data_IF_087921508011
#
_entry.id   IF_087921508011
#
_cell.length_a   1.000
_cell.length_b   1.000
_cell.length_c   1.000
_cell.angle_alpha   90.00
_cell.angle_beta   90.00
_cell.angle_gamma   90.00
#
_symmetry.space_group_name_H-M   'P 1'
#
loop_
_entity.id
_entity.type
_entity.pdbx_description
1 polymer ?
#
# COMPACT_ATOMS: atom_id res chain seq x y z
N UNK A 1 86.84 72.85 -48.46
CA UNK A 1 87.53 72.11 -47.13
C UNK A 1 86.61 73.01 -46.25
N UNK A 2 85.60 72.60 -46.01
CA UNK A 2 84.52 73.19 -44.53
C UNK A 2 84.87 72.50 -43.34
N UNK A 3 85.39 72.93 -42.48
CA UNK A 3 85.70 72.16 -41.04
C UNK A 3 84.34 72.61 -40.74
N UNK A 4 83.44 71.56 -39.48
CA UNK A 4 82.60 72.03 -39.03
C UNK A 4 83.13 72.56 -37.78
N UNK A 5 82.36 73.82 -37.45
CA UNK A 5 82.67 74.41 -35.98
C UNK A 5 82.02 73.73 -34.84
N UNK A 6 82.01 73.21 -33.87
CA UNK A 6 81.76 72.44 -32.75
C UNK A 6 81.56 73.85 -31.64
N UNK A 7 80.53 73.65 -31.54
CA UNK A 7 79.70 75.01 -30.92
C UNK A 7 79.41 74.07 -29.57
N UNK A 8 80.67 74.70 -28.52
CA UNK A 8 80.90 74.25 -27.04
C UNK A 8 78.96 74.59 -26.48
N UNK A 9 78.37 73.65 -25.74
CA UNK A 9 77.73 74.02 -24.68
C UNK A 9 77.31 74.97 -23.54
N UNK A 10 78.05 75.54 -23.22
CA UNK A 10 78.98 75.91 -22.02
C UNK A 10 78.57 77.31 -22.11
N UNK A 11 78.16 77.96 -23.55
CA UNK A 11 77.97 79.05 -23.47
C UNK A 11 76.29 79.74 -23.80
N UNK A 12 75.53 78.35 -23.60
CA UNK A 12 74.27 78.59 -23.53
C UNK A 12 73.83 79.45 -21.89
N UNK A 13 74.04 80.50 -21.65
CA UNK A 13 73.52 81.39 -20.45
C UNK A 13 71.91 81.26 -20.47
N UNK A 14 71.94 81.17 -21.56
CA UNK A 14 70.04 80.54 -21.29
C UNK A 14 69.39 79.12 -20.33
N UNK A 15 70.31 78.51 -20.50
CA UNK A 15 69.84 77.11 -20.55
C UNK A 15 69.92 77.25 -18.79
N UNK A 16 71.19 77.58 -18.71
CA UNK A 16 71.55 77.64 -17.04
C UNK A 16 70.95 78.40 -16.25
N UNK A 17 70.01 79.34 -16.74
CA UNK A 17 69.62 80.21 -15.73
C UNK A 17 68.20 79.54 -15.42
N UNK A 18 67.59 78.92 -16.08
CA UNK A 18 66.81 78.28 -15.90
C UNK A 18 66.25 77.07 -15.17
N UNK A 19 67.32 76.21 -14.93
CA UNK A 19 68.08 75.03 -13.99
C UNK A 19 68.42 75.65 -12.92
N UNK A 20 68.29 77.41 -12.65
CA UNK A 20 68.70 77.87 -10.95
C UNK A 20 67.80 78.39 -10.56
N UNK A 21 66.44 78.04 -11.24
CA UNK A 21 65.58 78.83 -10.18
C UNK A 21 64.73 77.69 -8.98
N UNK A 22 65.27 77.79 -8.08
CA UNK A 22 64.30 77.52 -6.93
C UNK A 22 63.38 77.36 -6.60
N UNK A 23 62.40 76.26 -7.00
CA UNK A 23 60.96 76.60 -7.53
C UNK A 23 59.83 77.32 -6.54
N UNK A 24 59.49 78.29 -6.49
CA UNK A 24 58.42 78.87 -5.81
C UNK A 24 57.70 78.33 -4.92
N UNK A 25 57.32 78.52 -3.80
CA UNK A 25 56.79 77.86 -2.67
C UNK A 25 55.30 77.81 -3.04
N UNK A 26 54.88 77.88 -4.04
CA UNK A 26 53.85 78.10 -4.37
C UNK A 26 53.56 76.95 -5.44
N UNK A 27 54.86 76.67 -6.12
CA UNK A 27 54.87 75.59 -7.04
C UNK A 27 54.64 74.37 -6.20
N UNK A 28 55.58 74.20 -5.10
CA UNK A 28 55.43 72.77 -3.82
C UNK A 28 54.09 72.75 -3.58
N UNK A 29 53.39 73.68 -3.49
CA UNK A 29 51.96 73.85 -2.69
C UNK A 29 51.37 73.32 -3.64
N UNK A 30 50.79 73.76 -4.75
CA UNK A 30 50.57 72.80 -6.03
C UNK A 30 50.41 71.63 -5.86
N UNK A 31 51.83 70.82 -6.39
CA UNK A 31 52.26 69.96 -6.33
C UNK A 31 52.18 68.85 -5.27
N UNK A 32 52.14 69.58 -4.50
CA UNK A 32 51.85 68.87 -2.63
C UNK A 32 50.07 68.80 -2.78
N UNK A 33 49.29 69.99 -3.57
CA UNK A 33 48.48 69.61 -3.61
C UNK A 33 47.54 68.78 -4.19
N UNK A 34 48.06 68.77 -5.64
CA UNK A 34 48.12 67.36 -6.92
C UNK A 34 48.29 66.00 -5.87
N UNK A 35 49.20 66.03 -5.49
CA UNK A 35 49.93 64.36 -4.91
C UNK A 35 48.56 63.96 -3.99
N UNK A 36 48.18 65.13 -3.11
CA UNK A 36 47.22 65.28 -1.98
C UNK A 36 45.51 64.66 -2.78
N UNK A 37 45.52 65.39 -3.62
CA UNK A 37 44.36 65.13 -4.70
C UNK A 37 44.48 63.50 -4.73
N UNK A 38 45.47 63.63 -5.69
CA UNK A 38 45.77 61.69 -6.03
C UNK A 38 45.84 60.84 -5.00
N UNK A 39 46.27 61.05 -3.43
CA UNK A 39 46.06 59.62 -2.88
C UNK A 39 44.89 60.10 -2.53
N UNK A 40 43.90 60.87 -2.42
CA UNK A 40 42.55 60.82 -1.74
C UNK A 40 41.84 60.19 -3.06
N UNK A 41 42.19 60.67 -4.34
CA UNK A 41 41.51 59.27 -5.06
C UNK A 41 42.00 57.89 -4.90
N UNK A 42 42.94 57.55 -4.95
CA UNK A 42 43.91 56.05 -4.47
C UNK A 42 42.57 55.78 -3.47
N UNK A 43 43.11 56.59 -2.13
CA UNK A 43 42.41 55.77 -0.85
C UNK A 43 40.50 56.07 -1.07
N UNK A 44 40.06 56.74 -1.99
CA UNK A 44 38.81 56.72 -2.27
C UNK A 44 38.46 55.44 -2.90
N UNK A 45 39.66 55.29 -3.67
CA UNK A 45 39.15 53.55 -4.90
C UNK A 45 39.71 52.58 -4.21
N UNK A 46 40.38 52.58 -3.03
CA UNK A 46 41.12 51.55 -2.46
C UNK A 46 39.72 50.81 -1.34
N UNK A 47 38.81 52.33 -0.64
CA UNK A 47 37.95 52.07 -0.04
C UNK A 47 36.36 51.56 -0.41
N UNK A 48 36.18 51.81 -1.79
CA UNK A 48 35.29 51.96 -2.29
C UNK A 48 34.82 50.06 -2.82
N UNK A 49 33.95 49.78 -2.91
CA UNK A 49 33.79 48.13 -3.24
C UNK A 49 32.98 48.19 -4.45
N UNK A 50 33.49 47.41 -4.98
CA UNK A 50 33.02 46.90 -6.51
C UNK A 50 32.50 45.80 -6.58
N UNK A 51 31.09 45.31 -6.79
CA UNK A 51 30.52 43.83 -6.63
C UNK A 51 31.02 43.21 -8.27
N UNK A 52 31.76 41.97 -8.22
CA UNK A 52 31.81 41.42 -9.37
C UNK A 52 30.66 40.36 -9.76
N UNK A 53 30.06 40.72 -10.74
CA UNK A 53 29.00 40.01 -10.87
C UNK A 53 28.81 38.77 -12.24
N UNK A 54 29.12 37.71 -12.17
CA UNK A 54 28.26 36.74 -13.07
C UNK A 54 26.94 36.68 -13.76
N UNK A 55 26.74 36.93 -15.14
CA UNK A 55 25.44 36.89 -15.27
C UNK A 55 24.75 35.27 -16.06
N UNK A 56 24.18 34.92 -15.62
CA UNK A 56 23.62 33.33 -16.17
C UNK A 56 21.97 33.78 -16.67
N UNK A 57 21.75 33.22 -17.84
CA UNK A 57 20.17 33.29 -18.39
C UNK A 57 19.98 32.06 -17.75
N UNK A 58 18.39 31.99 -17.85
CA UNK A 58 17.59 31.24 -17.04
C UNK A 58 16.21 31.01 -16.97
N UNK A 59 15.43 30.24 -16.07
CA UNK A 59 14.25 30.00 -15.89
C UNK A 59 13.38 29.79 -14.43
N UNK A 60 12.46 30.15 -14.16
CA UNK A 60 11.74 29.57 -12.62
C UNK A 60 11.29 28.20 -12.88
N UNK A 61 11.68 27.18 -12.32
CA UNK A 61 11.51 25.88 -12.08
C UNK A 61 11.29 25.69 -10.99
N UNK A 62 10.39 24.41 -10.45
CA UNK A 62 10.04 24.22 -9.03
C UNK A 62 10.98 23.45 -8.60
N UNK A 63 11.11 23.40 -7.73
CA UNK A 63 12.67 23.12 -6.62
C UNK A 63 12.55 21.80 -6.15
N UNK A 64 11.40 20.73 -6.53
CA UNK A 64 11.30 19.82 -6.47
C UNK A 64 11.14 19.04 -7.71
N UNK A 65 11.49 17.88 -8.05
CA UNK A 65 11.26 17.42 -9.08
C UNK A 65 9.67 17.04 -9.29
N UNK A 66 8.54 17.99 -10.58
CA UNK A 66 6.99 17.08 -10.53
C UNK A 66 6.57 15.52 -10.02
N UNK A 67 5.76 15.52 -9.39
CA UNK A 67 5.23 14.14 -8.84
C UNK A 67 4.36 14.18 -10.32
N UNK A 68 4.86 12.77 -10.35
CA UNK A 68 3.95 11.86 -11.44
C UNK A 68 2.74 10.93 -11.10
N UNK A 69 1.67 11.62 -12.23
CA UNK A 69 0.51 10.58 -11.46
C UNK A 69 0.48 9.53 -12.42
N UNK A 70 0.20 8.26 -11.86
CA UNK A 70 0.06 7.45 -12.73
C UNK A 70 -1.45 6.61 -12.98
N UNK A 71 -1.65 6.30 -13.95
CA UNK A 71 -2.87 5.60 -13.88
C UNK A 71 -2.55 4.06 -13.31
N UNK A 72 -3.75 3.88 -12.39
CA UNK A 72 -4.05 2.56 -11.79
C UNK A 72 -5.30 1.61 -12.17
N UNK A 73 -4.49 1.78 -13.83
CA UNK A 73 -5.49 0.12 -14.33
C UNK A 73 -4.26 -1.00 -14.03
N UNK A 74 -5.18 -2.17 -13.98
CA UNK A 74 -4.84 -3.91 -13.32
C UNK A 74 -3.52 -3.92 -15.07
N UNK A 75 -2.78 -4.57 -14.75
CA UNK A 75 -1.84 -5.08 -15.35
C UNK A 75 -2.01 -6.05 -16.53
N UNK A 76 -1.74 -5.12 -17.91
CA UNK A 76 -1.98 -5.76 -19.39
C UNK A 76 -3.48 -5.21 -19.87
N UNK A 77 -4.11 -4.23 -18.91
CA UNK A 77 -5.37 -3.87 -19.68
C UNK A 77 -5.38 -2.52 -20.01
N UNK A 78 -6.18 -2.04 -20.62
CA UNK A 78 -6.09 -0.51 -20.78
C UNK A 78 -7.74 0.14 -20.35
N UNK A 79 -7.30 1.25 -19.86
CA UNK A 79 -8.30 2.08 -19.04
C UNK A 79 -9.23 3.17 -19.90
N UNK A 80 -10.37 2.83 -20.11
CA UNK A 80 -11.08 4.00 -21.22
C UNK A 80 -11.08 5.38 -19.81
N UNK A 81 -10.90 6.51 -20.21
CA UNK A 81 -11.12 7.70 -20.01
C UNK A 81 -12.72 8.03 -20.13
N UNK A 82 -13.29 8.16 -18.75
CA UNK A 82 -14.95 8.49 -18.25
C UNK A 82 -14.65 10.19 -18.67
N UNK A 83 -14.04 10.72 -17.47
CA UNK A 83 -14.08 12.30 -17.92
C UNK A 83 -12.92 12.69 -16.91
N UNK A 84 -12.12 13.57 -17.55
CA UNK A 84 -11.34 13.99 -16.85
C UNK A 84 -11.42 15.76 -16.30
N UNK A 85 -11.08 15.80 -15.06
CA UNK A 85 -11.99 17.02 -14.39
C UNK A 85 -10.80 18.03 -14.35
N UNK A 86 -9.59 17.90 -14.87
CA UNK A 86 -8.79 19.25 -14.59
C UNK A 86 -8.03 19.01 -15.52
N UNK A 87 -7.44 20.11 -16.46
CA UNK A 87 -6.76 21.01 -16.94
C UNK A 87 -5.53 21.23 -16.84
N UNK A 88 -4.22 21.28 -18.02
CA UNK A 88 -2.85 21.96 -18.03
C UNK A 88 -3.38 23.30 -17.11
N UNK A 89 -2.27 23.68 -16.08
CA UNK A 89 -2.63 25.03 -15.40
C UNK A 89 -3.54 24.76 -14.39
N UNK A 90 -4.49 23.89 -14.06
CA UNK A 90 -5.27 23.95 -12.56
C UNK A 90 -4.39 23.69 -11.69
N UNK A 91 -4.96 24.18 -10.28
CA UNK A 91 -4.71 24.25 -8.97
C UNK A 91 -5.06 23.22 -8.52
N UNK A 92 -4.33 22.08 -8.29
CA UNK A 92 -5.26 20.85 -7.32
C UNK A 92 -4.69 20.82 -5.72
N UNK A 93 -5.55 20.20 -4.88
CA UNK A 93 -4.68 19.30 -3.23
C UNK A 93 -4.71 18.53 -3.30
N UNK A 94 -4.21 17.65 -2.43
CA UNK A 94 -3.46 16.43 -2.07
C UNK A 94 -5.10 15.61 -1.97
N UNK A 95 -5.37 14.99 -2.77
CA UNK A 95 -6.60 14.24 -2.80
C UNK A 95 -8.07 14.45 -3.84
N UNK A 96 -7.55 15.29 -4.58
CA UNK A 96 -8.44 15.68 -5.41
C UNK A 96 -8.69 15.06 -6.76
N UNK A 97 -9.83 14.74 -7.31
CA UNK A 97 -9.54 14.02 -8.44
C UNK A 97 -9.24 14.79 -9.31
N UNK A 98 -8.59 13.65 -9.89
CA UNK A 98 -7.90 14.58 -11.81
C UNK A 98 -8.76 13.77 -12.48
N UNK A 99 -8.97 12.52 -12.76
CA UNK A 99 -9.42 11.69 -13.46
C UNK A 99 -10.12 10.11 -13.31
N UNK A 100 -11.23 10.12 -14.05
CA UNK A 100 -12.25 8.87 -13.55
C UNK A 100 -12.22 7.81 -14.88
N UNK A 101 -11.82 6.62 -14.43
CA UNK A 101 -11.69 5.62 -15.53
C UNK A 101 -13.29 5.28 -15.28
N UNK A 102 -13.88 4.60 -16.99
CA UNK A 102 -15.09 4.10 -17.12
C UNK A 102 -15.16 2.44 -16.53
N UNK A 103 -15.83 2.43 -15.29
CA UNK A 103 -15.97 1.57 -14.16
C UNK A 103 -17.19 0.58 -15.20
N UNK A 104 -17.79 0.51 -15.99
CA UNK A 104 -19.44 0.06 -16.29
C UNK A 104 -18.77 -1.30 -16.45
N UNK A 105 -17.62 -1.84 -16.66
CA UNK A 105 -17.47 -3.66 -16.80
C UNK A 105 -17.08 -3.98 -15.35
N UNK A 106 -16.70 -3.08 -14.57
CA UNK A 106 -16.34 -3.50 -13.47
C UNK A 106 -17.79 -3.67 -12.19
N UNK A 107 -18.54 -2.69 -12.08
CA UNK A 107 -19.33 -2.57 -11.66
C UNK A 107 -20.96 -3.86 -11.85
N UNK A 108 -20.96 -4.22 -13.87
CA UNK A 108 -21.36 -4.91 -13.65
C UNK A 108 -20.84 -6.66 -12.79
N UNK A 109 -19.43 -6.46 -13.11
CA UNK A 109 -19.16 -8.01 -12.38
C UNK A 109 -19.21 -8.10 -10.67
N UNK A 110 -19.04 -6.45 -10.50
CA UNK A 110 -19.45 -6.88 -8.99
C UNK A 110 -20.80 -7.02 -8.61
N UNK A 111 -21.84 -6.59 -9.49
CA UNK A 111 -23.05 -6.70 -9.39
C UNK A 111 -23.84 -8.40 -9.40
N UNK A 112 -22.89 -9.18 -10.43
CA UNK A 112 -23.00 -10.93 -10.46
C UNK A 112 -22.35 -11.28 -9.52
N UNK A 113 -21.11 -11.18 -8.92
CA UNK A 113 -20.17 -11.19 -7.55
C UNK A 113 -21.38 -10.85 -6.33
N UNK A 114 -22.12 -10.22 -6.37
CA UNK A 114 -22.81 -9.75 -5.15
C UNK A 114 -24.50 -11.19 -5.41
N UNK A 115 -24.79 -10.79 -6.25
CA UNK A 115 -26.00 -11.84 -6.80
C UNK A 115 -25.45 -13.55 -6.40
N UNK A 116 -24.72 -14.11 -6.41
CA UNK A 116 -23.99 -14.93 -6.50
C UNK A 116 -23.41 -15.56 -5.04
N UNK A 117 -23.07 -14.49 -4.24
CA UNK A 117 -22.96 -14.42 -2.78
C UNK A 117 -24.44 -14.05 -2.30
N UNK A 118 -25.20 -13.59 -2.34
CA UNK A 118 -26.65 -13.92 -1.73
C UNK A 118 -27.16 -15.14 -2.21
N UNK A 119 -27.04 -15.42 -3.50
CA UNK A 119 -27.40 -17.19 -3.78
C UNK A 119 -27.20 -18.07 -3.30
N UNK A 120 -25.42 -18.36 -2.99
CA UNK A 120 -25.01 -18.98 -1.53
C UNK A 120 -25.04 -19.01 -0.09
N UNK A 121 -25.65 -17.93 0.31
CA UNK A 121 -25.84 -17.43 1.19
C UNK A 121 -27.14 -18.29 1.73
N UNK A 122 -28.30 -17.92 0.81
CA UNK A 122 -29.86 -18.31 0.77
C UNK A 122 -29.70 -19.72 0.58
N UNK A 123 -28.61 -20.89 -0.21
CA UNK A 123 -28.73 -22.15 -0.25
C UNK A 123 -28.37 -22.46 1.30
N UNK A 124 -27.09 -21.68 1.99
CA UNK A 124 -26.20 -22.63 2.96
C UNK A 124 -27.71 -22.19 3.86
N UNK A 125 -28.07 -21.42 4.03
CA UNK A 125 -30.15 -21.13 4.86
C UNK A 125 -30.67 -22.21 4.87
N UNK A 126 -30.65 -22.61 3.52
CA UNK A 126 -31.46 -23.95 3.40
C UNK A 126 -30.94 -25.57 3.88
N UNK A 127 -29.84 -25.60 3.58
CA UNK A 127 -28.97 -26.41 4.10
C UNK A 127 -29.39 -26.46 5.74
N UNK A 128 -29.17 -25.36 6.42
CA UNK A 128 -29.39 -25.34 7.50
C UNK A 128 -30.76 -25.85 8.41
N UNK A 129 -31.98 -25.48 7.55
CA UNK A 129 -33.10 -25.68 8.06
C UNK A 129 -33.36 -27.01 7.86
N UNK A 130 -32.77 -27.84 6.61
CA UNK A 130 -32.88 -29.38 6.38
C UNK A 130 -32.14 -29.98 7.14
N UNK A 131 -30.96 -29.69 8.03
CA UNK A 131 -30.20 -30.43 9.04
C UNK A 131 -31.16 -30.29 9.85
N UNK A 132 -31.95 -29.40 10.52
CA UNK A 132 -32.36 -29.22 11.69
C UNK A 132 -33.81 -30.47 11.47
N UNK A 133 -34.39 -30.19 10.18
CA UNK A 133 -35.32 -31.15 10.31
C UNK A 133 -35.02 -32.51 10.27
N UNK A 134 -33.99 -33.04 9.80
CA UNK A 134 -33.42 -34.24 9.79
C UNK A 134 -33.21 -34.56 10.95
N UNK A 135 -32.42 -33.57 11.85
CA UNK A 135 -32.02 -34.05 13.04
C UNK A 135 -33.25 -34.48 13.68
N UNK A 136 -34.70 -33.15 13.84
CA UNK A 136 -35.68 -33.66 14.66
C UNK A 136 -36.37 -35.62 14.06
N UNK A 137 -36.85 -35.21 12.60
CA UNK A 137 -36.79 -36.26 12.59
C UNK A 137 -36.34 -38.06 12.69
N UNK A 138 -35.25 -37.69 12.58
CA UNK A 138 -34.29 -39.06 13.11
C UNK A 138 -34.58 -39.12 15.14
N UNK A 139 -34.95 -37.97 15.94
CA UNK A 139 -35.08 -37.77 17.16
C UNK A 139 -36.69 -38.47 17.47
N UNK A 140 -37.00 -38.61 16.52
CA UNK A 140 -39.00 -39.08 16.50
C UNK A 140 -38.68 -40.49 16.52
N UNK A 141 -37.88 -40.79 15.28
CA UNK A 141 -37.27 -42.11 15.18
C UNK A 141 -37.02 -43.18 16.07
N UNK A 142 -35.92 -42.13 16.59
CA UNK A 142 -35.33 -42.73 17.60
C UNK A 142 -35.81 -43.36 18.94
N UNK A 143 -36.81 -42.03 19.21
CA UNK A 143 -37.78 -42.12 20.54
C UNK A 143 -38.96 -43.38 20.55
N UNK A 144 -39.52 -43.29 19.25
CA UNK A 144 -40.34 -44.85 18.98
C UNK A 144 -39.69 -45.82 18.68
N UNK A 145 -38.18 -46.26 18.56
CA UNK A 145 -37.74 -47.34 18.55
C UNK A 145 -37.03 -47.63 19.82
N UNK A 146 -37.13 -46.98 20.74
CA UNK A 146 -36.14 -46.86 22.36
C UNK A 146 -37.33 -46.96 22.97
N UNK A 147 -39.18 -46.82 22.56
CA UNK A 147 -40.07 -47.16 23.19
C UNK A 147 -40.62 -48.61 22.82
N UNK A 148 -40.40 -49.17 21.41
CA UNK A 148 -40.67 -50.42 21.44
C UNK A 148 -39.26 -51.35 21.84
N UNK A 149 -38.32 -50.71 22.09
CA UNK A 149 -37.20 -51.59 22.44
C UNK A 149 -37.59 -51.89 24.20
N UNK A 150 -37.86 -50.75 25.01
CA UNK A 150 -38.02 -50.99 26.66
C UNK A 150 -39.58 -52.15 26.37
N UNK A 151 -40.52 -51.66 25.75
CA UNK A 151 -41.48 -52.57 26.02
C UNK A 151 -41.11 -54.04 25.52
N UNK A 152 -40.05 -54.56 24.66
CA UNK A 152 -40.30 -55.78 24.11
C UNK A 152 -39.02 -56.48 25.02
N UNK A 153 -38.15 -55.34 26.45
CA UNK A 153 -37.24 -55.78 27.44
C UNK A 153 -38.22 -56.53 28.52
N UNK A 154 -39.26 -55.49 28.77
CA UNK A 154 -39.85 -55.55 29.50
C UNK A 154 -40.51 -57.19 28.98
N UNK A 155 -41.74 -57.37 27.81
CA UNK A 155 -41.64 -58.50 27.92
C UNK A 155 -41.20 -59.55 28.10
N UNK A 156 -39.73 -59.80 27.72
CA UNK A 156 -38.65 -60.67 27.69
C UNK A 156 -38.54 -61.29 29.27
N UNK A 157 -38.47 -59.80 29.94
CA UNK A 157 -38.07 -60.45 31.52
C UNK A 157 -39.38 -60.93 32.11
N UNK A 158 -40.45 -60.70 31.84
CA UNK A 158 -41.31 -61.30 32.27
C UNK A 158 -41.94 -62.22 31.97
N UNK A 159 -41.28 -62.88 30.38
CA UNK A 159 -41.50 -64.03 30.22
C UNK A 159 -39.82 -64.98 30.98
N UNK A 160 -38.87 -64.41 30.99
CA UNK A 160 -37.99 -65.08 31.67
C UNK A 160 -38.04 -65.38 33.58
N UNK A 161 -38.77 -64.45 33.76
CA UNK A 161 -39.99 -64.60 35.53
C UNK A 161 -40.44 -66.01 35.59
N UNK A 162 -41.08 -66.11 34.52
CA UNK A 162 -42.63 -67.12 34.48
C UNK A 162 -41.77 -67.98 33.86
N UNK A 163 -40.78 -68.65 33.10
CA UNK A 163 -39.81 -69.83 33.06
C UNK A 163 -39.36 -69.68 34.18
N UNK A 164 -38.50 -69.40 34.95
CA UNK A 164 -37.83 -69.44 35.66
C UNK A 164 -38.84 -70.15 37.23
N UNK A 165 -39.47 -69.56 37.71
CA UNK A 165 -41.16 -69.85 38.02
C UNK A 165 -41.63 -71.39 37.51
N UNK A 166 -41.88 -72.10 36.15
CA UNK A 166 -41.86 -72.66 35.85
C UNK A 166 -40.76 -73.93 36.13
N UNK A 167 -39.59 -73.87 35.83
CA UNK A 167 -38.46 -74.47 36.30
C UNK A 167 -38.61 -74.88 37.43
N UNK A 168 -38.27 -73.86 38.55
CA UNK A 168 -38.79 -74.47 40.09
C UNK A 168 -40.05 -75.01 40.35
N UNK A 169 -40.91 -75.25 39.41
CA UNK A 169 -42.52 -76.12 40.05
C UNK A 169 -41.99 -77.37 39.41
N UNK A 170 -41.17 -77.41 38.29
CA UNK A 170 -41.02 -78.53 37.74
C UNK A 170 -39.65 -79.51 38.29
N UNK A 171 -38.81 -78.48 38.79
CA UNK A 171 -38.11 -79.82 39.65
C UNK A 171 -38.38 -80.01 40.88
N UNK A 172 -39.51 -78.92 41.60
CA UNK A 172 -40.14 -79.48 42.95
C UNK A 172 -40.75 -80.79 42.46
N UNK A 173 -42.03 -81.10 41.01
CA UNK A 173 -42.09 -81.88 40.75
C UNK A 173 -41.54 -83.12 40.62
N UNK A 174 -40.37 -82.92 39.37
CA UNK A 174 -39.20 -84.36 39.54
C UNK A 174 -38.63 -84.80 40.94
N UNK A 175 -38.47 -83.99 41.96
CA UNK A 175 -38.09 -84.39 43.08
C UNK A 175 -39.49 -85.42 43.97
N UNK A 176 -40.43 -84.68 44.25
CA UNK A 176 -41.47 -85.22 44.45
C UNK A 176 -41.52 -86.96 43.77
N UNK A 177 -41.30 -86.98 42.30
CA UNK A 177 -41.77 -88.20 41.41
C UNK A 177 -40.38 -89.16 41.76
N UNK A 178 -39.35 -88.75 42.08
CA UNK A 178 -38.08 -89.59 42.23
C UNK A 178 -38.35 -90.14 43.49
N UNK A 179 -38.66 -89.27 45.00
CA UNK A 179 -39.30 -89.86 46.17
C UNK A 179 -39.67 -90.65 46.35
N UNK A 180 -41.21 -90.41 45.45
CA UNK A 180 -42.03 -91.91 45.25
C UNK A 180 -41.96 -92.95 45.00
N UNK A 181 -41.06 -92.73 43.66
CA UNK A 181 -40.24 -94.01 42.54
C UNK A 181 -39.53 -94.54 43.93
N UNK A 182 -38.69 -94.08 44.62
CA UNK A 182 -37.49 -94.61 45.80
C UNK A 182 -38.41 -95.29 46.48
N UNK A 183 -39.55 -94.98 47.32
CA UNK A 183 -40.44 -95.40 47.91
C UNK A 183 -40.83 -96.63 47.11
N UNK A 184 -41.49 -96.70 46.20
CA UNK A 184 -42.26 -98.10 45.47
C UNK A 184 -41.04 -98.56 45.19
N UNK A 185 -39.99 -98.51 44.87
CA UNK A 185 -39.18 -99.53 44.88
C UNK A 185 -38.96 -100.25 45.94
N UNK A 186 -38.56 -99.37 47.36
CA UNK A 186 -38.54 -100.26 48.33
C UNK A 186 -39.73 -101.32 48.82
N UNK A 187 -41.24 -101.19 48.54
CA UNK A 187 -41.86 -101.50 48.59
C UNK A 187 -42.25 -102.73 47.89
N UNK A 188 -41.98 -102.63 46.72
CA UNK A 188 -41.85 -104.21 45.67
C UNK A 188 -40.96 -104.76 45.87
N UNK A 189 -39.65 -104.31 46.65
CA UNK A 189 -38.41 -105.32 47.40
C UNK A 189 -39.01 -106.03 47.94
N UNK A 190 -39.42 -105.92 49.19
CA UNK A 190 -40.02 -106.31 49.79
C UNK A 190 -41.55 -107.34 49.97
N UNK A 191 -42.29 -107.23 48.93
CA UNK A 191 -43.54 -107.90 47.98
C UNK A 191 -44.43 -107.25 48.16
N UNK A 192 -44.29 -106.36 49.41
CA UNK A 192 -45.62 -105.22 49.49
C UNK A 192 -46.50 -104.27 48.44
N UNK A 193 -45.94 -104.37 47.71
CA UNK A 193 -47.08 -103.55 46.17
C UNK A 193 -46.18 -104.23 44.70
N UNK A 194 -46.87 -103.88 43.57
CA UNK A 194 -47.12 -104.65 42.99
C UNK A 194 -45.74 -104.17 41.34
N UNK A 195 -45.24 -104.51 40.65
CA UNK A 195 -44.49 -104.08 39.63
C UNK A 195 -45.18 -102.94 38.30
N UNK A 196 -46.37 -103.40 38.83
CA UNK A 196 -47.07 -102.50 37.76
C UNK A 196 -47.24 -100.92 38.45
N UNK A 197 -47.20 -101.03 39.55
CA UNK A 197 -47.28 -99.53 40.21
C UNK A 197 -45.52 -98.91 39.98
N UNK A 198 -44.38 -100.14 40.46
CA UNK A 198 -43.17 -99.61 39.56
C UNK A 198 -43.16 -98.95 38.59
N UNK A 199 -43.48 -99.43 37.74
CA UNK A 199 -43.74 -99.14 36.51
C UNK A 199 -44.40 -97.77 36.01
N UNK A 200 -45.53 -97.48 36.51
CA UNK A 200 -46.24 -96.45 36.81
C UNK A 200 -45.22 -95.08 37.15
N UNK A 201 -44.61 -95.44 38.37
CA UNK A 201 -43.89 -94.39 39.10
C UNK A 201 -42.73 -93.92 37.88
N UNK A 202 -42.04 -94.85 37.73
CA UNK A 202 -41.21 -94.56 37.04
C UNK A 202 -41.50 -94.00 35.62
N UNK A 203 -42.63 -93.70 35.02
CA UNK A 203 -43.17 -93.03 33.63
C UNK A 203 -43.51 -92.08 34.32
N UNK A 204 -43.86 -91.75 35.98
CA UNK A 204 -44.12 -90.31 36.50
C UNK A 204 -43.00 -89.54 36.20
N UNK A 205 -42.27 -90.28 36.98
CA UNK A 205 -40.36 -89.41 36.22
C UNK A 205 -40.15 -89.39 35.59
N UNK A 206 -40.04 -89.95 34.49
CA UNK A 206 -40.18 -89.59 33.33
C UNK A 206 -40.45 -88.30 32.59
N UNK A 207 -41.80 -88.45 32.73
CA UNK A 207 -42.96 -87.50 32.70
C UNK A 207 -42.14 -86.17 33.30
N UNK A 208 -42.18 -86.27 34.30
CA UNK A 208 -41.36 -85.12 35.62
C UNK A 208 -40.34 -84.41 34.71
N UNK A 209 -39.30 -85.49 34.48
CA UNK A 209 -38.34 -84.91 33.89
C UNK A 209 -38.42 -84.27 32.43
N UNK A 210 -39.38 -84.72 31.55
CA UNK A 210 -39.24 -84.60 30.25
C UNK A 210 -39.85 -82.80 30.31
N UNK A 211 -41.22 -82.78 30.94
CA UNK A 211 -41.42 -81.58 31.90
C UNK A 211 -40.50 -80.49 32.00
N UNK A 212 -39.65 -80.85 33.12
CA UNK A 212 -38.65 -79.52 33.56
C UNK A 212 -37.88 -79.42 32.39
N UNK A 213 -37.51 -80.14 31.12
CA UNK A 213 -36.62 -79.85 29.93
C UNK A 213 -37.28 -78.69 29.29
N UNK A 214 -38.45 -79.42 29.25
CA UNK A 214 -39.32 -77.60 28.24
C UNK A 214 -39.28 -76.80 28.84
N UNK A 215 -39.69 -76.91 30.45
CA UNK A 215 -39.49 -75.61 31.36
C UNK A 215 -38.67 -74.85 30.75
N UNK A 216 -36.88 -75.62 30.75
CA UNK A 216 -35.74 -74.94 30.91
C UNK A 216 -35.49 -74.14 29.15
N UNK A 217 -36.10 -74.58 28.11
CA UNK A 217 -35.64 -73.68 26.97
C UNK A 217 -35.73 -72.48 27.70
N UNK A 218 -34.73 -71.68 26.45
CA UNK A 218 -34.28 -70.31 26.45
C UNK A 218 -35.31 -69.69 25.51
N UNK A 219 -35.76 -68.35 26.45
CA UNK A 219 -37.21 -67.46 25.94
C UNK A 219 -36.58 -66.73 24.70
N UNK A 220 -37.26 -66.55 23.59
CA UNK A 220 -37.17 -66.03 22.56
C UNK A 220 -36.66 -64.55 22.78
N UNK A 221 -35.63 -64.23 21.89
CA UNK A 221 -35.05 -63.05 22.45
C UNK A 221 -35.19 -62.38 20.89
N UNK A 222 -35.41 -63.03 19.69
CA UNK A 222 -35.00 -62.53 18.62
C UNK A 222 -35.46 -61.21 17.74
N UNK A 223 -36.77 -60.83 18.46
CA UNK A 223 -37.19 -59.76 18.08
C UNK A 223 -36.66 -58.47 19.13
N UNK A 224 -36.06 -58.37 19.85
CA UNK A 224 -35.12 -57.80 20.63
C UNK A 224 -33.66 -57.15 20.40
N UNK A 225 -33.45 -58.46 19.81
CA UNK A 225 -32.22 -58.54 18.87
C UNK A 225 -32.67 -57.96 17.53
N UNK A 226 -33.73 -57.70 17.02
CA UNK A 226 -33.83 -57.00 15.74
C UNK A 226 -33.95 -55.61 15.36
N UNK A 227 -34.79 -55.05 16.83
CA UNK A 227 -34.46 -53.44 17.47
C UNK A 227 -33.56 -52.70 17.89
N UNK A 228 -33.01 -53.70 18.11
CA UNK A 228 -31.27 -53.02 18.55
C UNK A 228 -30.31 -52.94 16.98
N UNK A 229 -30.70 -54.14 16.09
CA UNK A 229 -29.78 -53.65 14.70
C UNK A 229 -30.56 -52.78 14.08
N UNK A 230 -31.86 -52.67 14.46
CA UNK A 230 -32.57 -50.94 13.67
C UNK A 230 -32.48 -49.83 14.03
N UNK A 231 -32.45 -50.05 15.15
CA UNK A 231 -31.76 -48.88 15.86
C UNK A 231 -30.51 -48.44 15.64
N UNK A 232 -29.36 -49.08 15.42
CA UNK A 232 -28.05 -49.30 14.80
C UNK A 232 -27.96 -48.50 13.17
N UNK A 233 -29.01 -48.84 12.79
CA UNK A 233 -29.21 -48.89 11.27
C UNK A 233 -29.55 -47.65 11.31
N UNK A 234 -30.42 -46.94 12.09
CA UNK A 234 -31.10 -45.98 12.12
C UNK A 234 -29.71 -44.77 12.02
N UNK A 235 -29.21 -45.18 13.06
CA UNK A 235 -28.29 -43.90 13.67
C UNK A 235 -27.35 -43.81 12.47
N UNK A 236 -26.37 -45.32 12.05
CA UNK A 236 -25.55 -44.86 10.94
C UNK A 236 -26.00 -44.34 9.89
N UNK A 237 -27.77 -44.27 9.59
CA UNK A 237 -28.13 -43.67 8.29
C UNK A 237 -28.15 -42.03 8.44
N UNK A 238 -28.50 -41.55 9.93
CA UNK A 238 -28.03 -40.24 9.98
C UNK A 238 -26.65 -39.72 10.06
N UNK A 239 -25.76 -40.42 10.26
CA UNK A 239 -24.15 -39.95 10.28
C UNK A 239 -23.79 -39.90 9.08
N UNK A 240 -24.48 -40.40 7.54
CA UNK A 240 -24.34 -40.66 6.52
C UNK A 240 -25.02 -39.19 6.04
N UNK A 241 -26.23 -38.91 6.30
CA UNK A 241 -26.87 -38.11 5.46
C UNK A 241 -26.19 -36.86 6.24
N UNK A 242 -25.96 -37.16 7.66
CA UNK A 242 -25.18 -35.62 8.27
C UNK A 242 -23.78 -35.08 7.37
N UNK A 243 -23.33 -36.34 7.05
CA UNK A 243 -22.08 -36.11 6.41
C UNK A 243 -22.39 -35.56 5.21
N UNK A 244 -23.40 -35.91 4.46
CA UNK A 244 -23.29 -35.20 2.86
C UNK A 244 -23.66 -34.29 3.30
N UNK A 245 -24.61 -33.84 4.19
CA UNK A 245 -24.85 -32.35 3.84
C UNK A 245 -23.58 -31.40 4.56
N UNK A 246 -22.56 -31.09 5.40
CA UNK A 246 -21.46 -31.71 5.90
C UNK A 246 -21.03 -30.81 4.59
N UNK A 247 -20.58 -32.06 3.31
CA UNK A 247 -20.09 -31.76 2.60
C UNK A 247 -20.45 -30.82 1.67
N UNK A 248 -21.99 -30.70 1.70
CA UNK A 248 -22.68 -29.57 1.01
C UNK A 248 -22.34 -28.44 1.33
N UNK A 249 -22.23 -28.50 2.79
CA UNK A 249 -22.03 -27.06 3.59
C UNK A 249 -20.98 -26.12 3.16
N UNK A 250 -19.92 -27.14 3.44
CA UNK A 250 -18.31 -26.61 3.38
C UNK A 250 -17.81 -25.71 1.69
N UNK A 251 -18.88 -27.14 0.91
CA UNK A 251 -18.55 -26.95 -0.55
C UNK A 251 -18.89 -25.04 -1.12
N UNK A 252 -19.96 -25.32 -0.60
CA UNK A 252 -20.94 -23.67 -0.29
C UNK A 252 -20.45 -22.55 0.29
N UNK A 253 -20.25 -22.66 1.35
CA UNK A 253 -19.06 -21.60 1.70
C UNK A 253 -18.22 -21.40 1.32
N UNK A 254 -16.92 -22.46 0.77
CA UNK A 254 -16.21 -22.25 -0.03
C UNK A 254 -16.01 -21.51 -0.93
N UNK A 255 -17.39 -21.79 -1.91
CA UNK A 255 -17.76 -20.79 -2.82
C UNK A 255 -18.26 -19.85 -2.78
N UNK A 256 -18.71 -18.89 -1.82
CA UNK A 256 -19.07 -17.81 -1.32
C UNK A 256 -17.68 -16.90 -0.62
N UNK A 257 -16.98 -18.07 -0.25
CA UNK A 257 -15.79 -17.01 0.08
C UNK A 257 -14.70 -16.79 -0.54
N UNK A 258 -14.59 -17.71 -1.83
CA UNK A 258 -13.97 -17.39 -3.02
C UNK A 258 -14.29 -16.35 -3.55
N UNK A 259 -15.99 -16.07 -3.84
CA UNK A 259 -16.80 -14.93 -4.45
C UNK A 259 -16.52 -13.76 -3.64
N UNK A 260 -16.41 -13.82 -1.93
CA UNK A 260 -16.17 -12.12 -1.24
C UNK A 260 -15.17 -11.66 -1.84
N UNK A 261 -14.05 -12.66 -1.61
CA UNK A 261 -12.58 -12.19 -2.08
C UNK A 261 -12.15 -11.67 -3.86
N UNK A 262 -13.03 -12.13 -3.96
CA UNK A 262 -13.09 -11.79 -5.94
C UNK A 262 -13.77 -10.58 -6.08
N UNK A 263 -14.85 -10.17 -5.18
CA UNK A 263 -15.47 -8.97 -5.16
C UNK A 263 -14.35 -8.02 -3.68
N UNK A 264 -13.99 -8.49 -3.51
CA UNK A 264 -13.13 -7.50 -2.52
C UNK A 264 -11.83 -6.84 -3.75
N UNK A 265 -11.42 -7.61 -4.04
CA UNK A 265 -10.85 -7.14 -5.45
C UNK A 265 -11.17 -6.11 -6.63
N UNK A 266 -12.58 -6.53 -6.80
CA UNK A 266 -13.15 -5.89 -7.53
C UNK A 266 -13.20 -4.49 -6.76
N UNK A 267 -13.51 -4.15 -6.02
CA UNK A 267 -13.50 -2.77 -5.50
C UNK A 267 -12.84 -2.06 -5.37
N UNK A 268 -11.64 -2.69 -4.79
CA UNK A 268 -10.23 -2.36 -4.89
C UNK A 268 -9.99 -2.01 -6.33
N UNK A 269 -10.13 -2.17 -7.13
CA UNK A 269 -10.02 -2.05 -8.94
C UNK A 269 -11.01 -0.85 -9.15
N UNK A 270 -12.17 -1.13 -8.18
CA UNK A 270 -13.24 0.11 -8.73
C UNK A 270 -12.57 1.77 -7.70
N UNK A 271 -11.90 1.62 -7.03
CA UNK A 271 -11.37 2.41 -6.36
C UNK A 271 -10.30 2.93 -7.12
N UNK A 272 -9.07 2.28 -7.45
CA UNK A 272 -7.99 2.86 -8.02
C UNK A 272 -8.73 3.16 -9.50
N UNK A 273 -9.60 3.19 -9.86
CA UNK A 273 -10.28 3.86 -11.03
C UNK A 273 -10.85 5.39 -11.42
N UNK A 274 -10.64 5.54 -9.62
CA UNK A 274 -10.41 7.43 -9.45
C UNK A 274 -9.13 7.99 -9.05
N UNK A 275 -8.45 8.35 -10.04
CA UNK A 275 -7.11 9.02 -9.69
C UNK A 275 -7.39 10.62 -9.42
N UNK A 276 -6.30 10.51 -8.16
CA UNK A 276 -6.37 11.38 -7.02
C UNK A 276 -5.26 12.19 -7.38
N UNK A 277 -4.77 13.42 -6.98
CA UNK A 277 -3.77 14.22 -6.93
C UNK A 277 -3.11 13.69 -5.55
N UNK A 278 -1.95 12.79 -5.68
CA UNK A 278 -0.93 13.01 -4.24
C UNK A 278 -0.13 14.02 -3.58
N UNK A 279 -0.13 14.98 -4.19
CA UNK A 279 0.48 16.52 -3.45
C UNK A 279 -0.32 17.14 -3.85
N UNK A 280 -0.17 18.96 -3.11
CA UNK A 280 -0.81 20.23 -3.68
C UNK A 280 0.10 20.62 -4.38
N UNK A 281 -0.74 21.30 -5.87
CA UNK A 281 0.16 21.80 -6.65
C UNK A 281 -0.53 22.32 -7.96
N UNK A 282 0.27 22.72 -9.00
CA UNK A 282 -0.30 23.16 -10.06
C UNK A 282 0.14 21.84 -11.22
N UNK A 283 -1.31 21.58 -12.01
CA UNK A 283 -1.01 20.26 -13.60
C UNK A 283 -0.01 21.29 -14.42
N UNK A 284 1.01 20.79 -14.54
CA UNK A 284 1.72 21.10 -15.77
C UNK A 284 1.94 20.49 -17.17
N UNK A 285 1.40 18.98 -16.98
CA UNK A 285 1.06 18.09 -18.34
C UNK A 285 0.43 17.19 -17.81
N UNK A 286 -0.66 17.03 -18.82
CA UNK A 286 -1.91 15.67 -18.57
C UNK A 286 -2.51 16.76 -19.86
N UNK A 287 -2.96 16.16 -20.69
CA UNK A 287 -4.00 16.58 -21.99
C UNK A 287 -5.18 14.98 -21.95
N UNK A 288 -5.90 14.82 -21.53
CA UNK A 288 -6.26 13.38 -21.05
C UNK A 288 -8.34 14.28 -21.12
N UNK A 289 -8.56 13.68 -22.73
CA UNK A 289 -10.59 13.62 -23.08
C UNK A 289 -10.84 12.41 -22.59
N UNK A 290 -11.92 12.66 -22.05
CA UNK A 290 -13.32 11.76 -22.22
C UNK A 290 -13.31 11.01 -23.14
N UNK A 291 -12.93 9.57 -23.41
CA UNK A 291 -12.79 8.35 -24.24
C UNK A 291 -11.56 8.00 -24.54
N UNK A 292 -10.27 8.66 -24.18
CA UNK A 292 -8.84 7.94 -24.26
C UNK A 292 -8.21 6.61 -23.44
N UNK A 293 -7.82 6.37 -24.44
CA UNK A 293 -7.17 4.97 -23.79
C UNK A 293 -5.89 5.40 -23.03
N UNK A 294 -6.06 4.56 -21.92
CA UNK A 294 -4.79 5.06 -20.98
C UNK A 294 -4.09 3.67 -20.69
N UNK A 295 -2.96 3.40 -20.29
CA UNK A 295 -2.39 1.79 -19.81
C UNK A 295 -1.67 1.76 -18.77
N UNK A 296 -1.57 0.55 -17.73
CA UNK A 296 -1.36 0.72 -16.74
C UNK A 296 0.39 0.82 -16.60
N UNK A 297 0.26 1.80 -15.34
CA UNK A 297 1.73 2.38 -15.33
C UNK A 297 2.06 3.87 -16.23
N UNK A 298 1.28 4.16 -16.95
CA UNK A 298 0.81 5.39 -18.00
C UNK A 298 1.27 6.46 -16.91
N UNK A 299 2.19 7.42 -17.21
CA UNK A 299 1.87 8.95 -16.71
C UNK A 299 1.07 9.61 -17.25
N UNK A 300 -0.56 9.80 -16.40
CA UNK A 300 -1.09 10.85 -16.66
C UNK A 300 -1.46 12.17 -16.16
N UNK A 301 -0.87 12.62 -15.82
CA UNK A 301 -0.74 13.83 -15.15
C UNK A 301 1.12 13.77 -14.81
N UNK A 302 1.77 15.58 -14.49
CA UNK A 302 2.36 15.96 -13.83
C UNK A 302 2.30 16.96 -12.62
N UNK A 303 2.20 17.07 -11.38
CA UNK A 303 1.85 17.71 -10.26
C UNK A 303 3.16 18.88 -9.94
N UNK A 304 3.57 19.66 -10.37
CA UNK A 304 4.78 20.51 -9.57
C UNK A 304 3.85 20.94 -8.60
N UNK A 305 4.27 20.77 -7.37
CA UNK A 305 4.14 21.35 -6.39
C UNK A 305 4.76 22.98 -5.98
N UNK A 306 3.79 23.54 -4.92
CA UNK A 306 3.92 24.95 -4.98
C UNK A 306 5.24 25.39 -4.33
N UNK A 307 5.26 24.59 -3.57
CA UNK A 307 6.06 25.16 -2.10
C UNK A 307 8.06 25.04 -2.88
N UNK A 308 8.22 26.50 -3.22
CA UNK A 308 9.83 26.58 -3.23
C UNK A 308 9.72 26.89 -5.03
N UNK A 309 10.01 27.89 -5.55
CA UNK A 309 10.69 28.10 -6.65
C UNK A 309 12.31 27.97 -6.95
N UNK A 310 12.94 27.64 -7.61
CA UNK A 310 14.17 28.05 -8.06
C UNK A 310 14.10 28.28 -9.09
N UNK A 311 15.50 29.09 -9.26
CA UNK A 311 15.89 29.76 -11.03
C UNK A 311 16.89 28.78 -10.92
N UNK A 312 16.69 28.36 -12.68
CA UNK A 312 17.56 27.19 -13.04
C UNK A 312 18.54 28.56 -13.88
N UNK A 313 19.26 28.42 -13.73
CA UNK A 313 20.54 29.19 -14.57
C UNK A 313 21.70 28.52 -15.52
N UNK A 314 21.77 28.64 -16.68
CA UNK A 314 23.13 27.96 -17.28
C UNK A 314 24.30 29.40 -17.04
N UNK A 315 25.31 28.70 -16.45
CA UNK A 315 26.49 29.20 -16.65
C UNK A 315 27.83 29.25 -17.51
N UNK A 316 28.30 30.26 -18.66
CA UNK A 316 29.41 29.78 -19.16
C UNK A 316 30.54 29.14 -18.41
N UNK A 317 31.25 28.20 -19.08
CA UNK A 317 32.30 27.67 -18.63
C UNK A 317 33.51 28.73 -18.17
N UNK A 318 33.55 29.76 -18.91
CA UNK A 318 34.90 30.72 -18.65
C UNK A 318 34.59 31.32 -16.85
N UNK A 319 33.07 31.46 -16.32
CA UNK A 319 32.85 32.20 -15.40
C UNK A 319 32.65 31.29 -14.32
N UNK A 320 32.43 29.91 -14.49
CA UNK A 320 32.06 28.84 -12.99
C UNK A 320 33.24 28.99 -12.16
N UNK A 321 34.44 28.95 -12.03
CA UNK A 321 35.10 29.26 -11.62
C UNK A 321 35.70 30.02 -10.21
N UNK A 322 34.25 31.16 -10.49
CA UNK A 322 34.47 31.96 -9.22
C UNK A 322 32.70 31.91 -8.27
N UNK A 323 32.34 30.41 -8.76
CA UNK A 323 30.74 30.43 -8.60
C UNK A 323 30.86 28.84 -7.37
N UNK A 324 30.35 29.69 -6.36
CA UNK A 324 30.04 28.50 -5.28
C UNK A 324 28.44 28.77 -4.55
N UNK A 325 28.11 27.67 -3.37
CA UNK A 325 27.28 27.49 -3.47
C UNK A 325 27.03 28.93 -2.34
N UNK A 326 25.95 29.32 -1.71
CA UNK A 326 25.35 30.35 -0.84
C UNK A 326 25.78 31.34 -1.53
N UNK A 327 26.59 31.91 -2.54
CA UNK A 327 26.37 33.48 -2.94
C UNK A 327 25.07 33.80 -3.35
N UNK A 328 25.01 35.02 -3.20
CA UNK A 328 23.61 36.11 -3.00
C UNK A 328 23.42 36.53 -4.53
N UNK A 329 22.30 36.66 -5.03
CA UNK A 329 21.96 36.57 -6.43
C UNK A 329 20.75 37.73 -6.53
N UNK A 330 20.59 38.45 -7.85
CA UNK A 330 19.48 38.95 -8.64
C UNK A 330 19.23 38.52 -9.50
N UNK A 331 17.77 38.59 -9.11
CA UNK A 331 17.11 37.84 -10.80
C UNK A 331 15.94 38.67 -11.05
N UNK A 332 16.47 39.18 -12.58
CA UNK A 332 15.64 40.27 -13.72
C UNK A 332 15.22 39.22 -14.56
N UNK A 333 13.36 39.56 -14.24
CA UNK A 333 12.53 38.49 -15.45
C UNK A 333 12.10 39.29 -16.27
N UNK A 334 12.40 38.85 -17.52
CA UNK A 334 12.33 39.34 -18.81
C UNK A 334 10.86 39.84 -18.90
N UNK A 335 9.75 38.93 -18.21
CA UNK A 335 8.38 39.49 -18.42
C UNK A 335 7.93 40.94 -17.60
N UNK A 336 8.85 41.63 -16.66
CA UNK A 336 8.79 42.18 -15.68
C UNK A 336 9.77 43.77 -15.93
N UNK A 337 9.75 44.60 -16.04
CA UNK A 337 10.30 46.06 -15.88
C UNK A 337 11.10 46.09 -14.14
N UNK A 338 12.30 45.49 -14.22
CA UNK A 338 12.83 45.53 -13.10
C UNK A 338 13.11 46.93 -12.53
N UNK A 339 12.58 48.59 -13.29
CA UNK A 339 12.44 50.01 -12.79
C UNK A 339 11.09 49.69 -11.92
N UNK A 340 10.07 49.03 -12.56
CA UNK A 340 8.91 49.21 -11.95
C UNK A 340 8.57 48.27 -10.73
N UNK A 341 8.94 46.97 -11.24
CA UNK A 341 8.27 45.89 -10.26
C UNK A 341 9.62 45.48 -9.65
N UNK A 342 11.15 45.85 -9.70
CA UNK A 342 12.37 45.50 -9.21
C UNK A 342 12.41 43.80 -9.33
N UNK A 343 13.72 43.84 -8.24
CA UNK A 343 14.15 42.40 -8.76
C UNK A 343 14.09 41.25 -7.95
N UNK A 344 14.32 39.81 -8.02
CA UNK A 344 13.98 39.12 -7.08
C UNK A 344 15.21 38.69 -6.23
N UNK A 345 15.45 38.48 -4.99
CA UNK A 345 16.94 38.07 -4.27
C UNK A 345 16.76 36.37 -3.97
N UNK A 346 17.64 36.14 -4.79
CA UNK A 346 18.22 34.84 -4.19
C UNK A 346 19.06 34.10 -3.88
N UNK A 347 19.43 33.21 -3.48
CA UNK A 347 20.87 32.48 -2.85
C UNK A 347 21.44 31.08 -3.69
N UNK A 348 22.47 30.87 -4.26
CA UNK A 348 22.91 29.74 -5.18
C UNK A 348 22.83 28.71 -4.34
N UNK A 349 22.34 27.59 -4.63
CA UNK A 349 22.16 26.92 -3.40
C UNK A 349 22.79 25.07 -4.39
N UNK A 350 22.79 25.16 -5.85
CA UNK A 350 23.51 24.20 -6.02
C UNK A 350 24.11 24.35 -7.06
N UNK A 351 25.71 23.99 -7.41
CA UNK A 351 26.55 24.28 -9.11
C UNK A 351 26.64 22.89 -9.52
N UNK A 352 26.05 22.72 -10.31
CA UNK A 352 26.06 21.01 -11.54
C UNK A 352 27.92 21.27 -11.25
N UNK A 353 28.48 19.91 -10.94
CA UNK A 353 30.10 19.40 -11.21
C UNK A 353 30.24 19.08 -12.85
N UNK A 354 29.25 19.05 -13.44
CA UNK A 354 28.83 18.36 -14.72
C UNK A 354 28.47 19.29 -15.56
N UNK A 355 29.06 19.87 -16.96
CA UNK A 355 28.35 20.51 -17.77
C UNK A 355 27.82 20.06 -19.15
N UNK A 356 26.91 21.01 -19.34
CA UNK A 356 26.27 20.32 -20.69
C UNK A 356 26.33 21.00 -22.01
N UNK A 357 26.26 20.73 -22.99
CA UNK A 357 26.17 21.74 -24.53
C UNK A 357 24.62 21.92 -24.81
N UNK A 358 24.73 23.27 -24.70
CA UNK A 358 23.51 24.16 -25.20
C UNK A 358 23.71 25.21 -26.11
N UNK A 359 23.16 24.57 -27.61
CA UNK A 359 23.44 25.94 -28.64
C UNK A 359 24.91 26.23 -28.83
N UNK A 360 25.96 25.08 -28.85
CA UNK A 360 27.57 24.98 -29.58
C UNK A 360 28.08 25.67 -27.90
N UNK A 361 27.62 26.17 -26.44
CA UNK A 361 28.17 26.46 -25.33
C UNK A 361 28.10 25.82 -24.49
N UNK A 362 29.54 25.07 -23.93
CA UNK A 362 29.08 24.99 -22.77
C UNK A 362 28.86 25.70 -21.35
N UNK A 363 28.32 24.98 -20.81
CA UNK A 363 27.55 25.55 -20.29
C UNK A 363 27.59 24.79 -18.56
N UNK A 364 27.11 25.45 -17.05
CA UNK A 364 27.07 24.97 -16.10
C UNK A 364 25.80 25.17 -15.29
N UNK A 365 25.12 23.77 -14.81
CA UNK A 365 23.37 24.66 -14.37
C UNK A 365 23.52 25.27 -13.13
N UNK A 366 22.91 25.98 -12.75
CA UNK A 366 22.97 26.57 -11.48
C UNK A 366 22.25 26.85 -10.72
N UNK A 367 21.15 26.44 -9.73
CA UNK A 367 20.05 26.50 -8.83
C UNK A 367 20.23 27.29 -8.06
N UNK A 368 19.17 28.59 -8.09
CA UNK A 368 19.11 29.59 -7.03
C UNK A 368 17.94 29.78 -6.06
N UNK A 369 17.98 29.49 -5.48
CA UNK A 369 16.28 29.33 -4.21
C UNK A 369 16.39 31.17 -4.28
N UNK A 370 14.99 31.41 -4.45
CA UNK A 370 14.32 32.90 -4.42
C UNK A 370 14.02 32.49 -3.17
N UNK A 371 13.87 33.76 -2.70
CA UNK A 371 13.47 34.35 -1.29
C UNK A 371 12.33 35.02 -1.10
N UNK A 372 11.67 34.99 -2.22
CA UNK A 372 10.54 35.68 -2.59
C UNK A 372 9.27 34.73 -3.95
N UNK A 373 8.33 34.95 -3.30
CA UNK A 373 7.24 34.05 -4.75
C UNK A 373 6.72 35.68 -5.41
N UNK A 374 7.03 36.97 -4.73
CA UNK A 374 6.77 37.92 -6.06
C UNK A 374 7.50 39.21 -5.69
N UNK A 375 7.52 40.00 -6.59
CA UNK A 375 8.37 41.33 -7.12
C UNK A 375 7.39 42.18 -6.39
N UNK A 376 7.72 43.07 -5.98
CA UNK A 376 7.09 44.26 -4.77
C UNK A 376 8.19 45.36 -5.04
N UNK A 377 7.78 46.31 -5.67
CA UNK A 377 8.27 47.31 -5.70
C UNK A 377 6.81 48.97 -5.47
N UNK A 378 6.75 49.07 -4.67
CA UNK A 378 6.07 50.43 -4.12
C UNK A 378 4.35 49.69 -4.15
N UNK A 379 3.52 50.20 -4.63
CA UNK A 379 2.26 49.39 -4.86
C UNK A 379 2.04 48.17 -6.28
N UNK A 380 3.13 48.06 -6.84
CA UNK A 380 3.29 47.26 -8.03
C UNK A 380 3.26 45.81 -7.25
N UNK A 381 2.78 44.72 -7.67
CA UNK A 381 2.75 43.16 -7.39
C UNK A 381 3.12 42.65 -8.86
N UNK A 382 4.18 41.83 -8.51
CA UNK A 382 4.30 40.59 -9.95
C UNK A 382 4.11 39.51 -9.65
N UNK A 383 3.56 38.39 -9.47
CA UNK A 383 3.63 37.11 -9.05
C UNK A 383 4.59 36.34 -9.69
N UNK A 384 5.56 35.87 -9.36
CA UNK A 384 6.62 34.26 -9.97
C UNK A 384 5.92 33.45 -10.41
N UNK A 385 6.05 33.30 -11.27
CA UNK A 385 5.28 31.72 -11.88
C UNK A 385 6.35 30.81 -12.68
N UNK A 386 6.05 29.48 -12.64
CA UNK A 386 7.02 28.43 -13.43
C UNK A 386 7.06 28.98 -14.73
N UNK A 387 7.89 28.62 -15.18
CA UNK A 387 8.32 28.96 -17.21
C UNK A 387 8.79 30.33 -17.28
N UNK A 388 8.85 31.45 -16.30
CA UNK A 388 9.42 33.05 -16.13
C UNK A 388 10.48 32.80 -16.40
N UNK A 389 11.35 33.18 -17.93
CA UNK A 389 12.57 33.81 -18.56
C UNK A 389 13.01 34.67 -17.67
N UNK A 390 14.50 35.02 -17.04
CA UNK A 390 15.17 36.05 -17.03
C UNK A 390 17.00 35.35 -17.05
N UNK A 391 17.32 36.87 -16.25
CA UNK A 391 18.85 36.53 -15.78
C UNK A 391 19.06 37.03 -14.19
N UNK A 392 19.81 35.67 -14.00
CA UNK A 392 20.61 36.03 -12.27
C UNK A 392 22.06 36.72 -12.79
N UNK A 393 21.78 37.73 -12.07
CA UNK A 393 23.34 38.67 -11.40
C UNK A 393 23.89 37.94 -10.35
N UNK A 394 24.62 36.74 -10.18
CA UNK A 394 25.53 36.24 -9.14
C UNK A 394 26.48 36.86 -8.55
N UNK A 395 26.61 37.50 -7.48
CA UNK A 395 27.71 38.36 -6.70
C UNK A 395 28.57 37.52 -6.26
N UNK A 396 29.69 37.23 -7.06
CA UNK A 396 31.04 36.32 -7.04
C UNK A 396 32.06 36.79 -5.94
N UNK A 397 32.11 37.96 -6.18
CA UNK A 397 33.33 38.50 -5.24
C UNK A 397 33.26 40.09 -4.72
N UNK A 398 33.90 40.87 -4.02
CA UNK A 398 33.76 42.27 -3.39
C UNK A 398 35.33 42.87 -3.47
N UNK A 399 35.84 43.20 -4.44
CA UNK A 399 36.77 43.80 -4.66
C UNK A 399 36.88 45.33 -4.91
N UNK A 400 37.84 45.68 -4.17
CA UNK A 400 38.33 47.26 -4.17
C UNK A 400 38.59 47.99 -5.07
N UNK A 401 37.95 49.33 -5.85
CA UNK A 401 38.04 49.59 -7.34
C UNK A 401 39.66 49.91 -7.54
N UNK A 402 40.26 49.87 -6.26
CA UNK A 402 41.89 49.86 -6.88
C UNK A 402 42.15 48.56 -7.54
N UNK A 403 41.90 47.31 -6.43
CA UNK A 403 42.29 46.24 -6.64
C UNK A 403 41.63 45.78 -8.39
N UNK A 404 40.50 46.11 -8.95
CA UNK A 404 39.95 45.85 -9.74
C UNK A 404 40.53 46.81 -11.17
N UNK A 405 41.38 47.67 -11.10
CA UNK A 405 41.83 48.47 -12.12
C UNK A 405 43.08 47.61 -12.28
N UNK A 406 43.85 47.51 -10.57
CA UNK A 406 45.55 46.92 -10.91
C UNK A 406 45.41 45.14 -11.30
N UNK A 407 44.47 44.76 -11.40
CA UNK A 407 43.94 43.06 -12.30
C UNK A 407 44.15 43.76 -13.63
N UNK A 408 43.06 44.99 -14.43
CA UNK A 408 42.91 45.07 -15.40
C UNK A 408 44.26 45.59 -16.30
N UNK A 409 45.26 46.41 -15.52
CA UNK A 409 46.79 46.85 -15.69
C UNK A 409 47.87 45.41 -16.01
N UNK A 410 47.22 44.39 -14.94
CA UNK A 410 48.35 43.42 -15.15
C UNK A 410 48.14 42.80 -15.97
N UNK A 411 46.58 41.96 -16.66
CA UNK A 411 46.05 41.62 -17.89
C UNK A 411 46.57 42.18 -19.26
N UNK A 412 46.86 43.82 -19.32
CA UNK A 412 47.25 44.42 -20.23
C UNK A 412 48.40 44.35 -20.56
N UNK A 413 49.67 43.93 -19.21
CA UNK A 413 50.98 44.48 -19.45
C UNK A 413 51.43 42.84 -19.85
N UNK A 414 50.47 41.70 -19.30
CA UNK A 414 50.95 40.17 -19.34
C UNK A 414 51.08 39.85 -20.99
N UNK A 415 52.08 40.23 -21.69
CA UNK A 415 52.29 38.92 -23.03
C UNK A 415 53.60 38.43 -22.91
#
# INVERSE_FOLDING_TARGET
MNTPTIIDFSECTEFGQTLDRRPTLFVHLVIGLMILLVASVIGWAAYTKVNLIVVAHGRVRPEETPTRVFASVPAGLEGRVADALVAEGDEVHSGDVLLRLDTGSLDNDIEKLERRIDAATQELEKLEQIETLLVDQHQADDERINAELQAEQDRVSASEQRRDNDVRQAELAVEQALENERRIVRLVRVKAETESKLLEAVFATKSARETLKNAQLPVDQGRLEVLKQERQLAKRKLDVEQGELDVRRINKQGEAEAARKELANLHLQREQAVIVSPVDGVVIAGELSAGDLVKSGEVVFEVAEQQGFIFEAGVPGDEIADLKADMPSRIKFDAFDHQQYGTASGTVTFVSPDSQVSDDLVVYNVKIALADHSLRRGDRIGQIRLGLAGRAEIITQQKSLLAVFGEQIRHTISF
#
